data_IF_079100347119
#
_entry.id   IF_079100347119
#
_cell.length_a   1.000
_cell.length_b   1.000
_cell.length_c   1.000
_cell.angle_alpha   90.00
_cell.angle_beta   90.00
_cell.angle_gamma   90.00
#
_symmetry.space_group_name_H-M   'P 1'
#
loop_
_entity.id
_entity.type
_entity.pdbx_description
1 polymer ?
#
# COMPACT_ATOMS: atom_id res chain seq x y z
N UNK A 1 -22.56 -9.70 4.86
CA UNK A 1 -22.76 -9.25 6.35
C UNK A 1 -22.43 -10.24 7.04
N UNK A 2 -21.44 -10.09 8.01
CA UNK A 2 -20.82 -11.23 8.94
C UNK A 2 -21.45 -10.56 10.47
N UNK A 3 -22.53 -9.60 10.49
CA UNK A 3 -22.62 -9.34 12.34
C UNK A 3 -23.86 -9.88 13.13
N UNK A 4 -23.55 -9.71 14.02
CA UNK A 4 -24.33 -10.30 15.14
C UNK A 4 -24.94 -9.26 16.26
N UNK A 5 -25.48 -9.36 17.01
CA UNK A 5 -26.14 -8.88 18.05
C UNK A 5 -24.85 -8.48 19.36
N UNK A 6 -24.04 -9.41 18.96
CA UNK A 6 -22.18 -9.53 19.92
C UNK A 6 -21.35 -8.59 19.41
N UNK A 7 -21.26 -8.14 17.67
CA UNK A 7 -20.69 -7.37 16.83
C UNK A 7 -20.05 -6.14 17.65
N UNK A 8 -18.42 -5.99 18.34
CA UNK A 8 -18.08 -4.90 18.84
C UNK A 8 -17.38 -3.87 18.06
N UNK A 9 -16.80 -4.57 16.80
CA UNK A 9 -16.29 -3.75 15.62
C UNK A 9 -16.57 -4.06 14.47
N UNK A 10 -17.03 -3.55 13.38
CA UNK A 10 -17.62 -3.25 12.15
C UNK A 10 -17.36 -3.07 10.98
N UNK A 11 -16.16 -3.72 10.64
CA UNK A 11 -15.24 -3.02 9.35
C UNK A 11 -16.08 -3.09 8.32
N UNK A 12 -15.82 -2.34 6.97
CA UNK A 12 -16.64 -2.14 6.54
C UNK A 12 -16.27 -1.21 5.28
N UNK A 13 -16.36 -0.92 3.62
CA UNK A 13 -16.09 -0.14 3.02
C UNK A 13 -16.52 1.13 3.16
N UNK A 14 -16.41 2.16 2.40
CA UNK A 14 -16.29 3.24 2.63
C UNK A 14 -18.14 3.46 1.51
N UNK A 15 -18.44 2.73 0.47
CA UNK A 15 -19.99 2.60 -0.05
C UNK A 15 -20.62 2.22 0.76
N UNK A 16 -20.41 1.13 2.19
CA UNK A 16 -21.21 0.55 2.46
C UNK A 16 -21.83 1.30 3.55
N UNK A 17 -20.68 2.17 4.38
CA UNK A 17 -20.94 3.16 5.35
C UNK A 17 -22.09 4.49 4.89
N UNK A 18 -21.65 4.82 3.30
CA UNK A 18 -22.56 5.59 2.44
C UNK A 18 -24.38 4.85 2.53
N UNK A 19 -24.04 3.74 2.18
CA UNK A 19 -26.20 3.16 2.26
C UNK A 19 -25.88 3.00 3.22
N UNK A 20 -25.61 2.72 4.49
CA UNK A 20 -25.84 3.19 6.09
C UNK A 20 -26.15 4.18 6.11
N UNK A 21 -26.08 5.60 5.98
CA UNK A 21 -26.25 6.77 5.93
C UNK A 21 -27.51 7.19 5.63
N UNK A 22 -27.60 6.42 4.04
CA UNK A 22 -29.27 6.69 3.66
C UNK A 22 -30.26 6.08 4.40
N UNK A 23 -29.89 4.78 5.33
CA UNK A 23 -31.12 4.12 6.23
C UNK A 23 -31.48 4.59 7.78
N UNK A 24 -29.68 5.25 8.01
CA UNK A 24 -29.79 6.00 9.13
C UNK A 24 -29.14 7.27 8.87
N UNK A 25 -29.78 8.24 8.67
CA UNK A 25 -28.73 9.33 8.47
C UNK A 25 -28.04 9.78 9.73
N UNK A 26 -28.36 9.31 10.89
CA UNK A 26 -27.76 9.52 12.37
C UNK A 26 -26.81 8.83 12.81
N UNK A 27 -26.56 7.75 12.24
CA UNK A 27 -25.51 6.52 12.66
C UNK A 27 -25.87 5.98 13.84
N UNK A 28 -27.30 6.29 14.27
CA UNK A 28 -27.29 5.92 15.41
C UNK A 28 -27.24 4.30 16.06
N UNK A 29 -26.10 3.31 15.21
CA UNK A 29 -25.55 1.98 15.81
C UNK A 29 -24.20 2.02 15.99
N UNK A 30 -23.73 3.71 15.76
CA UNK A 30 -22.52 3.69 16.56
C UNK A 30 -22.02 5.21 17.26
N UNK A 31 -20.81 4.62 17.95
CA UNK A 31 -20.45 5.62 19.20
C UNK A 31 -19.25 5.85 19.19
N UNK A 32 -18.50 5.25 17.30
CA UNK A 32 -17.27 5.79 17.19
C UNK A 32 -17.34 5.07 15.76
N UNK A 33 -16.63 6.07 14.83
CA UNK A 33 -16.17 6.08 14.02
C UNK A 33 -15.03 6.44 13.51
N UNK A 34 -13.87 5.08 12.44
CA UNK A 34 -13.12 5.29 12.25
C UNK A 34 -12.88 5.96 10.53
N UNK A 35 -12.47 6.72 10.45
CA UNK A 35 -11.91 6.68 8.58
C UNK A 35 -10.69 6.48 8.90
N UNK A 36 -10.34 5.31 8.07
CA UNK A 36 -8.67 4.86 7.75
C UNK A 36 -8.87 5.14 6.53
N UNK A 37 -7.29 5.84 6.52
CA UNK A 37 -6.49 5.91 5.61
C UNK A 37 -7.09 7.14 4.38
N UNK A 38 -7.31 8.12 5.08
CA UNK A 38 -8.05 9.27 4.44
C UNK A 38 -6.98 10.00 3.70
N UNK A 39 -5.80 10.23 3.58
CA UNK A 39 -4.98 10.57 2.41
C UNK A 39 -5.61 10.04 1.32
N UNK A 40 -6.24 9.12 0.91
CA UNK A 40 -6.46 7.81 -0.64
C UNK A 40 -7.33 9.32 -1.36
N UNK A 41 -8.17 9.91 -0.59
CA UNK A 41 -8.86 11.28 -0.99
C UNK A 41 -9.78 10.78 -2.34
N UNK A 42 -10.43 9.99 -2.13
CA UNK A 42 -11.34 9.17 -2.90
C UNK A 42 -12.64 9.96 -2.62
N UNK A 43 -13.52 9.95 -4.07
CA UNK A 43 -14.76 10.88 -3.83
C UNK A 43 -15.92 10.31 -2.49
N UNK A 44 -15.52 9.03 -2.21
CA UNK A 44 -16.57 8.54 -1.27
C UNK A 44 -16.35 9.21 0.44
N UNK A 45 -14.42 9.07 0.18
CA UNK A 45 -14.10 9.47 1.49
C UNK A 45 -14.24 10.91 1.87
N UNK A 46 -14.28 11.75 0.48
CA UNK A 46 -14.20 13.61 0.64
C UNK A 46 -15.43 13.67 1.32
N UNK A 47 -16.79 13.08 1.02
CA UNK A 47 -17.96 13.49 0.67
C UNK A 47 -18.31 12.84 2.63
N UNK A 48 -17.25 11.81 2.97
CA UNK A 48 -17.79 11.14 4.01
C UNK A 48 -17.63 11.91 5.00
N UNK A 49 -16.10 12.81 4.81
CA UNK A 49 -15.23 14.03 5.76
C UNK A 49 -16.53 15.13 6.03
N UNK A 50 -16.98 15.42 4.89
CA UNK A 50 -17.94 17.06 4.81
C UNK A 50 -19.46 16.27 5.52
N UNK A 51 -19.85 14.99 5.81
CA UNK A 51 -21.30 14.62 5.98
C UNK A 51 -20.70 14.19 7.47
N UNK A 52 -20.12 14.00 7.78
CA UNK A 52 -19.16 13.75 9.14
C UNK A 52 -19.36 15.00 9.81
N UNK A 53 -18.48 16.08 9.55
CA UNK A 53 -18.01 17.26 10.26
C UNK A 53 -19.43 17.73 10.51
N UNK A 54 -20.50 17.71 9.86
CA UNK A 54 -22.05 18.07 9.86
C UNK A 54 -22.29 17.41 11.07
N UNK A 55 -22.31 16.08 11.05
CA UNK A 55 -23.23 15.15 11.59
C UNK A 55 -22.34 15.20 13.88
N UNK A 56 -21.43 15.49 13.23
CA UNK A 56 -21.01 15.45 14.79
C UNK A 56 -21.24 16.84 15.89
N UNK A 57 -21.71 17.36 14.80
CA UNK A 57 -22.34 19.05 15.44
C UNK A 57 -24.04 18.53 16.16
N UNK A 58 -24.64 17.43 15.08
CA UNK A 58 -25.88 17.25 15.68
C UNK A 58 -26.07 16.44 16.47
N UNK A 59 -24.63 15.04 17.07
CA UNK A 59 -24.28 14.39 17.82
C UNK A 59 -23.12 14.33 18.71
N UNK A 60 -23.34 15.02 19.83
CA UNK A 60 -22.06 15.34 20.15
C UNK A 60 -21.03 14.04 21.04
N UNK A 61 -21.67 13.27 20.99
CA UNK A 61 -21.39 12.14 21.74
C UNK A 61 -21.04 10.83 20.69
N UNK A 62 -21.07 11.15 19.25
CA UNK A 62 -20.37 10.92 18.80
C UNK A 62 -18.70 10.70 18.09
N UNK A 63 -17.88 9.83 18.33
CA UNK A 63 -16.14 10.26 18.38
C UNK A 63 -16.01 9.85 16.79
N UNK A 64 -15.26 10.41 16.05
CA UNK A 64 -14.52 10.30 15.13
C UNK A 64 -13.26 10.47 14.90
N UNK A 65 -12.55 9.52 14.48
CA UNK A 65 -11.26 8.82 14.12
C UNK A 65 -10.37 8.99 12.99
N UNK A 66 -9.57 9.84 12.19
CA UNK A 66 -9.61 10.29 10.75
C UNK A 66 -8.04 9.75 11.07
N UNK A 67 -7.75 8.34 10.83
CA UNK A 67 -6.03 8.04 9.58
C UNK A 67 -5.95 8.62 8.97
N UNK A 68 -4.54 8.98 8.71
CA UNK A 68 -3.40 9.35 8.15
C UNK A 68 -2.10 8.66 7.43
N UNK A 69 -1.90 8.37 6.56
CA UNK A 69 -0.03 8.33 6.59
C UNK A 69 0.54 9.73 5.80
N UNK A 70 -0.30 10.32 5.68
CA UNK A 70 0.63 11.14 4.90
C UNK A 70 0.90 13.15 6.18
N UNK A 71 1.78 14.21 5.29
CA UNK A 71 1.81 15.24 5.73
C UNK A 71 0.23 16.40 6.00
N UNK A 72 -0.87 15.86 5.41
CA UNK A 72 -1.95 16.87 5.45
C UNK A 72 -2.29 16.50 6.79
N UNK A 73 -2.39 16.58 7.98
CA UNK A 73 -2.72 16.22 9.13
C UNK A 73 -3.46 17.66 9.61
N UNK A 74 -2.32 18.56 9.13
CA UNK A 74 -3.31 19.54 9.31
C UNK A 74 -4.66 20.20 8.95
N UNK A 75 -4.62 20.38 7.72
CA UNK A 75 -5.85 20.16 7.00
C UNK A 75 -6.70 19.79 7.83
N UNK A 76 -6.62 18.29 8.03
CA UNK A 76 -7.61 17.32 8.58
C UNK A 76 -8.07 18.18 10.11
N UNK A 77 -6.89 18.64 10.61
CA UNK A 77 -7.57 19.38 11.91
C UNK A 77 -8.52 20.06 11.85
N UNK A 78 -8.23 21.65 11.25
CA UNK A 78 -7.99 22.06 10.89
C UNK A 78 -10.16 22.47 10.26
N UNK A 79 -10.16 21.06 9.44
CA UNK A 79 -11.83 20.78 8.94
C UNK A 79 -12.37 20.45 10.10
N UNK A 80 -11.86 19.87 10.65
CA UNK A 80 -12.81 19.17 12.33
C UNK A 80 -12.27 20.45 13.06
N UNK A 81 -12.52 21.78 13.35
CA UNK A 81 -12.55 22.47 14.10
C UNK A 81 -11.51 22.36 15.41
N UNK A 82 -10.44 22.22 14.52
CA UNK A 82 -8.60 21.81 15.43
C UNK A 82 -8.33 21.08 16.00
N UNK A 83 -9.58 19.86 15.94
CA UNK A 83 -9.11 18.41 16.02
C UNK A 83 -7.85 18.09 16.45
N UNK A 84 -7.30 17.44 17.86
CA UNK A 84 -6.46 17.31 18.40
C UNK A 84 -5.80 16.00 17.28
N UNK A 85 -4.47 16.34 17.02
CA UNK A 85 -3.70 15.67 16.05
C UNK A 85 -2.56 14.60 17.17
N UNK A 86 -2.94 13.19 17.08
CA UNK A 86 -2.11 12.29 17.82
C UNK A 86 -1.25 11.95 16.51
N UNK A 87 0.43 11.94 16.39
CA UNK A 87 0.98 11.47 15.92
C UNK A 87 2.20 10.34 16.50
N UNK A 88 1.61 9.24 15.93
CA UNK A 88 2.13 8.15 16.24
C UNK A 88 3.57 7.68 15.26
N UNK A 89 4.94 7.87 15.55
CA UNK A 89 5.81 7.77 15.02
C UNK A 89 6.30 6.04 15.43
N UNK A 90 5.96 5.26 14.42
CA UNK A 90 6.44 3.78 14.57
C UNK A 90 8.03 3.93 14.43
N UNK A 91 8.53 3.79 15.16
CA UNK A 91 9.85 2.94 15.03
C UNK A 91 10.49 2.38 13.96
N UNK A 92 10.86 3.65 12.64
CA UNK A 92 11.09 2.70 11.15
C UNK A 92 13.07 2.55 11.62
N UNK A 93 13.14 1.48 11.20
CA UNK A 93 14.81 1.65 10.83
C UNK A 93 15.13 2.21 9.56
N UNK A 94 16.48 2.86 9.57
CA UNK A 94 17.07 3.30 8.81
C UNK A 94 16.98 2.45 7.42
N UNK A 95 16.62 3.12 5.90
CA UNK A 95 16.64 2.67 4.66
C UNK A 95 17.55 3.36 3.70
N UNK A 96 18.46 1.87 3.31
CA UNK A 96 19.73 2.99 2.29
C UNK A 96 18.67 3.07 0.88
N UNK A 97 19.27 4.01 -0.01
CA UNK A 97 18.51 4.44 -1.04
C UNK A 97 19.86 4.22 -2.20
N UNK A 98 19.45 3.38 -2.95
CA UNK A 98 20.07 3.04 -4.78
C UNK A 98 19.21 3.12 -5.93
N UNK A 99 20.03 4.16 -6.47
CA UNK A 99 19.33 5.08 -7.38
C UNK A 99 20.23 4.30 -8.46
N UNK A 100 19.04 3.08 -9.43
CA UNK A 100 19.46 2.68 -10.74
C UNK A 100 18.39 3.31 -12.12
N UNK A 101 19.04 4.26 -12.56
CA UNK A 101 17.98 4.92 -13.38
C UNK A 101 18.02 4.12 -14.58
N UNK A 102 17.06 4.09 -15.24
CA UNK A 102 17.21 3.39 -16.63
C UNK A 102 18.15 4.28 -17.43
N UNK A 103 19.16 3.63 -18.31
CA UNK A 103 19.77 4.32 -19.10
C UNK A 103 18.37 4.50 -20.74
N UNK A 104 18.08 5.54 -21.30
CA UNK A 104 17.90 5.68 -22.24
C UNK A 104 18.05 5.28 -23.45
N UNK A 105 19.08 4.42 -23.48
CA UNK A 105 19.60 3.95 -24.64
C UNK A 105 19.49 2.42 -24.77
N UNK A 106 19.27 1.45 -23.93
CA UNK A 106 19.22 -0.04 -23.30
C UNK A 106 17.61 -0.25 -23.72
N UNK A 107 17.53 -1.32 -24.20
CA UNK A 107 16.34 -1.71 -24.85
C UNK A 107 16.50 -2.89 -23.85
N UNK A 108 16.69 -2.83 -22.62
CA UNK A 108 16.60 -3.86 -21.69
C UNK A 108 15.09 -4.41 -20.92
N UNK A 109 14.66 -5.62 -21.03
CA UNK A 109 13.44 -5.76 -20.31
C UNK A 109 13.23 -5.33 -19.01
N UNK A 110 12.07 -4.93 -18.48
CA UNK A 110 11.77 -4.83 -17.39
C UNK A 110 12.69 -5.71 -16.22
N UNK A 111 12.27 -7.88 -16.58
CA UNK A 111 12.48 -8.54 -16.31
C UNK A 111 13.91 -8.91 -15.66
N UNK A 112 14.96 -8.41 -16.70
CA UNK A 112 16.59 -8.24 -16.48
C UNK A 112 16.83 -7.08 -15.80
N UNK A 113 16.29 -6.18 -15.81
CA UNK A 113 16.30 -5.31 -14.85
C UNK A 113 16.14 -5.45 -13.33
N UNK A 114 15.43 -6.05 -13.10
CA UNK A 114 14.63 -6.68 -12.02
C UNK A 114 16.03 -7.43 -11.24
N UNK A 115 16.11 -8.31 -12.32
CA UNK A 115 17.05 -9.85 -12.06
C UNK A 115 18.95 -9.02 -11.83
N UNK A 116 18.98 -7.83 -12.47
CA UNK A 116 20.06 -6.96 -11.95
C UNK A 116 19.84 -6.25 -10.34
N UNK A 117 18.86 -5.75 -10.40
CA UNK A 117 18.67 -5.37 -8.76
C UNK A 117 18.80 -6.64 -7.88
N UNK A 118 18.23 -7.93 -7.89
CA UNK A 118 18.17 -8.97 -7.15
C UNK A 118 19.52 -9.23 -6.77
N UNK A 119 20.52 -9.41 -7.84
CA UNK A 119 21.68 -9.58 -7.72
C UNK A 119 22.71 -8.64 -6.99
N UNK A 120 22.16 -7.07 -7.66
CA UNK A 120 22.82 -6.33 -6.28
C UNK A 120 22.11 -6.17 -4.99
N UNK A 121 20.79 -6.88 -4.54
CA UNK A 121 20.82 -6.89 -3.00
C UNK A 121 21.07 -8.36 -2.83
N UNK A 122 21.87 -9.28 -3.19
CA UNK A 122 22.85 -10.58 -3.13
C UNK A 122 24.13 -9.90 -2.32
N UNK A 123 24.81 -9.03 -3.32
CA UNK A 123 25.89 -8.34 -3.08
C UNK A 123 25.63 -7.67 -1.99
N UNK A 124 24.75 -6.73 -1.36
CA UNK A 124 24.51 -6.18 -0.35
C UNK A 124 24.52 -6.92 0.62
N UNK A 125 23.91 -7.75 0.49
CA UNK A 125 23.06 -9.07 1.58
C UNK A 125 24.57 -9.41 2.01
N UNK A 126 25.68 -10.21 1.11
CA UNK A 126 26.93 -10.27 1.96
C UNK A 126 27.88 -9.84 2.69
N UNK A 127 27.32 -8.37 1.82
CA UNK A 127 28.60 -7.44 3.15
C UNK A 127 27.88 -7.05 3.96
N UNK A 128 26.84 -6.77 4.30
CA UNK A 128 25.70 -6.76 5.53
C UNK A 128 24.19 -7.29 5.47
N UNK A 129 24.44 -8.37 6.17
CA UNK A 129 23.73 -9.44 6.44
C UNK A 129 22.58 -8.56 7.91
N UNK A 130 21.16 -9.14 6.86
CA UNK A 130 20.10 -8.10 7.77
C UNK A 130 19.25 -9.81 7.93
N UNK A 131 18.55 -10.00 8.96
CA UNK A 131 17.55 -11.20 9.71
C UNK A 131 16.50 -11.29 8.48
N UNK A 132 15.74 -9.97 8.01
CA UNK A 132 14.66 -10.30 6.99
C UNK A 132 15.20 -10.24 5.97
N UNK A 133 15.45 -10.99 5.01
CA UNK A 133 16.00 -11.24 3.73
C UNK A 133 14.86 -11.50 2.59
N UNK A 134 13.68 -11.41 2.49
CA UNK A 134 12.71 -11.16 1.46
C UNK A 134 12.38 -9.66 0.84
N UNK A 135 12.37 -10.39 -0.76
CA UNK A 135 12.38 -8.88 -1.64
C UNK A 135 10.92 -8.78 -2.14
N UNK A 136 10.81 -7.33 -1.93
CA UNK A 136 9.39 -6.42 -2.44
C UNK A 136 9.79 -5.74 -3.51
N UNK A 137 8.83 -5.90 -4.79
CA UNK A 137 9.22 -5.47 -6.14
C UNK A 137 7.67 -4.79 -6.45
N UNK A 138 7.57 -3.73 -6.28
CA UNK A 138 6.86 -2.97 -7.17
C UNK A 138 6.46 -2.98 -8.41
N UNK A 139 5.67 -3.26 -9.01
CA UNK A 139 5.22 -3.65 -10.76
C UNK A 139 3.82 -2.19 -10.18
N UNK A 140 3.68 -1.77 -12.16
CA UNK A 140 2.38 -1.05 -12.41
C UNK A 140 1.55 -1.86 -12.80
N UNK A 141 1.53 -3.46 -13.22
CA UNK A 141 0.42 -4.44 -12.76
C UNK A 141 0.59 -5.74 -13.19
N UNK A 142 -0.57 -6.52 -13.67
CA UNK A 142 -0.64 -7.95 -13.83
C UNK A 142 0.31 -9.15 -14.93
N UNK A 143 0.18 -7.83 -16.01
CA UNK A 143 1.23 -8.22 -17.21
C UNK A 143 2.77 -8.38 -16.71
N UNK A 144 2.96 -7.53 -16.06
CA UNK A 144 4.71 -7.25 -16.01
C UNK A 144 4.85 -8.28 -14.47
N UNK A 145 3.55 -8.32 -13.54
CA UNK A 145 4.17 -9.30 -12.18
C UNK A 145 4.15 -10.87 -13.13
N UNK A 146 3.18 -11.17 -13.69
CA UNK A 146 3.19 -12.40 -15.24
C UNK A 146 5.42 -12.84 -15.13
N UNK A 147 5.23 -11.48 -16.63
CA UNK A 147 6.38 -11.38 -17.10
C UNK A 147 7.58 -11.48 -16.37
N UNK A 148 7.54 -10.72 -15.28
CA UNK A 148 8.64 -10.89 -14.41
C UNK A 148 8.94 -11.36 -13.37
N UNK A 149 7.82 -12.46 -13.35
CA UNK A 149 8.00 -13.57 -12.51
C UNK A 149 8.63 -14.94 -13.25
N UNK A 150 8.29 -14.62 -14.88
CA UNK A 150 8.71 -16.06 -15.35
C UNK A 150 10.23 -15.81 -15.58
N UNK A 151 10.75 -14.59 -15.63
CA UNK A 151 11.79 -14.13 -16.36
C UNK A 151 13.14 -14.63 -15.00
N UNK A 152 12.17 -14.48 -13.81
CA UNK A 152 13.27 -15.00 -12.45
C UNK A 152 13.25 -16.44 -11.88
N UNK A 153 11.59 -17.09 -12.88
CA UNK A 153 11.86 -18.36 -12.48
C UNK A 153 12.76 -19.11 -13.56
N UNK A 154 13.53 -18.64 -15.02
CA UNK A 154 13.95 -18.77 -15.86
C UNK A 154 15.61 -19.37 -15.36
N UNK A 155 16.22 -18.02 -14.31
CA UNK A 155 17.08 -17.57 -14.14
C UNK A 155 17.27 -18.73 -12.45
N UNK A 156 17.67 -19.92 -12.64
CA UNK A 156 18.23 -21.23 -11.74
C UNK A 156 19.13 -19.97 -10.69
N UNK A 157 20.13 -19.58 -11.02
CA UNK A 157 21.15 -18.71 -10.29
C UNK A 157 20.50 -18.00 -9.16
N UNK A 158 19.26 -17.65 -9.19
CA UNK A 158 18.81 -16.80 -8.08
C UNK A 158 18.05 -17.65 -6.84
N UNK A 159 17.68 -19.04 -7.31
CA UNK A 159 17.44 -19.95 -6.17
C UNK A 159 16.28 -19.13 -4.97
N UNK A 160 15.34 -18.21 -5.72
CA UNK A 160 14.02 -17.73 -4.65
C UNK A 160 12.69 -18.10 -5.26
N UNK A 161 11.95 -18.17 -4.41
CA UNK A 161 10.47 -17.98 -4.12
C UNK A 161 9.52 -17.26 -4.82
N UNK A 162 9.17 -17.40 -5.69
CA UNK A 162 8.32 -16.71 -6.97
C UNK A 162 6.98 -16.05 -6.08
N UNK A 163 6.72 -15.13 -5.79
CA UNK A 163 4.63 -14.90 -5.03
C UNK A 163 4.37 -13.52 -5.98
N UNK A 164 3.32 -13.85 -6.30
CA UNK A 164 2.83 -12.60 -7.17
C UNK A 164 1.80 -12.07 -5.97
N UNK A 165 1.73 -10.83 -5.88
CA UNK A 165 0.70 -10.20 -4.64
C UNK A 165 -0.01 -9.17 -6.01
N UNK A 166 -1.52 -9.46 -5.81
CA UNK A 166 -2.32 -8.10 -6.87
C UNK A 166 -3.76 -8.61 -6.21
N UNK A 167 -4.54 -7.25 -6.60
CA UNK A 167 -6.38 -7.48 -6.02
C UNK A 167 -6.70 -8.45 -6.45
N UNK A 168 -6.42 -8.93 -7.87
CA UNK A 168 -7.79 -10.16 -7.65
C UNK A 168 -7.05 -11.54 -8.15
N UNK A 169 -6.28 -11.49 -7.42
CA UNK A 169 -5.73 -13.14 -6.71
C UNK A 169 -6.55 -13.47 -5.67
N UNK A 170 -6.89 -15.05 -5.59
CA UNK A 170 -7.94 -15.48 -4.76
C UNK A 170 -7.37 -15.38 -3.31
N UNK A 171 -7.92 -15.26 -2.26
CA UNK A 171 -7.26 -15.58 -1.32
C UNK A 171 -6.79 -16.26 -0.67
N UNK A 172 -6.58 -17.23 -1.25
CA UNK A 172 -5.71 -18.95 -0.52
C UNK A 172 -4.18 -18.36 -1.46
N UNK A 173 -4.23 -17.65 -2.47
CA UNK A 173 -2.91 -16.76 -3.07
C UNK A 173 -2.20 -15.93 -2.25
N UNK A 174 -3.39 -15.04 -2.17
CA UNK A 174 -2.65 -13.98 -1.86
C UNK A 174 -2.15 -14.22 0.10
N UNK A 175 -3.37 -14.95 0.80
CA UNK A 175 -2.65 -15.43 2.14
C UNK A 175 -0.96 -16.22 2.00
N UNK A 176 -0.17 -16.52 0.67
CA UNK A 176 0.87 -17.33 0.94
C UNK A 176 1.91 -16.52 1.02
N UNK A 177 2.02 -15.37 0.87
CA UNK A 177 2.72 -14.11 1.57
C UNK A 177 3.28 -13.87 3.35
N UNK A 178 2.02 -14.40 3.99
CA UNK A 178 2.12 -14.42 5.36
C UNK A 178 2.42 -15.71 5.92
N UNK A 179 2.87 -16.82 4.89
CA UNK A 179 3.12 -18.31 5.56
C UNK A 179 4.77 -18.19 6.11
N UNK A 180 4.73 -19.00 6.80
CA UNK A 180 6.17 -19.21 7.40
C UNK A 180 6.99 -19.93 6.32
N UNK A 181 7.92 -19.44 5.89
CA UNK A 181 9.33 -20.23 5.07
C UNK A 181 10.64 -20.50 5.55
N UNK A 182 10.98 -20.94 4.50
CA UNK A 182 12.45 -21.12 4.57
C UNK A 182 13.49 -20.40 3.76
N UNK A 183 13.28 -20.58 2.68
CA UNK A 183 13.70 -20.13 1.31
C UNK A 183 13.68 -18.58 1.18
N UNK A 184 13.97 -18.00 0.56
CA UNK A 184 13.99 -16.33 0.74
C UNK A 184 13.17 -16.28 -0.86
N UNK A 185 12.05 -15.09 -0.30
CA UNK A 185 11.03 -15.25 -1.29
C UNK A 185 11.42 -13.31 -1.98
N UNK A 186 10.77 -13.34 -3.38
CA UNK A 186 10.45 -12.39 -4.24
C UNK A 186 9.26 -12.33 -4.36
N UNK A 187 8.58 -10.93 -3.58
CA UNK A 187 6.76 -10.75 -3.79
C UNK A 187 6.65 -9.70 -4.84
N UNK A 188 6.44 -9.86 -6.33
CA UNK A 188 5.89 -8.94 -7.03
C UNK A 188 4.42 -8.72 -6.69
N UNK A 189 4.55 -7.63 -6.68
CA UNK A 189 3.25 -6.70 -6.09
C UNK A 189 2.52 -5.58 -6.98
N UNK A 190 1.62 -5.17 -7.07
CA UNK A 190 1.23 -3.97 -7.57
C UNK A 190 1.00 -2.79 -5.66
N UNK A 191 0.53 -1.45 -6.47
CA UNK A 191 0.13 -0.96 -5.40
C UNK A 191 -0.84 -1.40 -4.03
N UNK A 192 -1.02 -2.67 -4.40
CA UNK A 192 -1.58 -3.30 -2.84
C UNK A 192 -0.76 -3.44 -1.96
N UNK A 193 0.91 -3.63 -1.98
CA UNK A 193 1.53 -4.16 -0.95
C UNK A 193 2.36 -2.35 -0.36
N UNK A 194 1.43 -1.32 -0.86
CA UNK A 194 2.04 -0.06 -0.78
C UNK A 194 1.12 0.34 0.62
N UNK A 195 0.16 0.55 0.67
CA UNK A 195 -0.93 0.63 1.60
C UNK A 195 -1.81 -0.62 2.76
N UNK A 196 -2.10 -1.26 1.53
CA UNK A 196 -3.38 -1.91 2.09
C UNK A 196 -2.75 -3.64 2.80
N UNK A 197 -1.48 -3.82 2.28
CA UNK A 197 -1.06 -4.94 2.78
C UNK A 197 -0.33 -4.94 3.51
N UNK A 198 0.49 -5.89 4.63
CA UNK A 198 1.81 -5.46 5.09
C UNK A 198 2.36 -6.90 5.45
N UNK A 199 3.43 -7.19 4.04
CA UNK A 199 4.00 -8.48 3.60
C UNK A 199 5.09 -8.83 5.20
N UNK A 200 4.96 -9.67 5.75
CA UNK A 200 6.06 -9.80 6.95
C UNK A 200 7.32 -10.00 5.66
N UNK A 201 8.76 -9.88 7.07
CA UNK A 201 9.60 -10.45 6.42
C UNK A 201 11.20 -9.38 5.61
N UNK A 202 10.53 -8.38 4.55
CA UNK A 202 10.80 -7.71 4.09
C UNK A 202 12.01 -6.89 4.53
N UNK A 203 13.08 -7.23 4.02
CA UNK A 203 14.36 -6.67 3.85
C UNK A 203 14.86 -5.66 2.95
N UNK A 204 14.00 -6.00 1.64
CA UNK A 204 14.52 -5.40 0.54
C UNK A 204 13.63 -4.82 -0.57
N UNK A 205 13.65 -3.62 -0.94
CA UNK A 205 12.40 -3.25 -1.81
C UNK A 205 13.04 -3.04 -3.04
N UNK A 206 12.39 -3.13 -4.45
CA UNK A 206 12.41 -2.35 -5.88
C UNK A 206 11.57 -1.98 -5.95
N UNK A 207 11.72 -0.84 -6.54
CA UNK A 207 10.63 0.10 -7.24
C UNK A 207 10.90 0.93 -8.27
N UNK A 208 10.58 0.05 -9.21
CA UNK A 208 10.38 0.44 -10.75
C UNK A 208 9.89 2.12 -10.94
N UNK A 209 9.56 2.75 -9.51
CA UNK A 209 9.18 3.91 -10.00
C UNK A 209 7.41 4.58 -10.88
N UNK A 210 6.82 3.28 -10.73
CA UNK A 210 5.62 3.26 -11.49
C UNK A 210 4.86 2.79 -11.31
N UNK A 211 3.67 3.09 -11.49
CA UNK A 211 2.29 2.89 -10.85
C UNK A 211 0.72 2.56 -12.05
N UNK A 212 0.02 1.75 -11.66
CA UNK A 212 -1.42 2.41 -12.13
C UNK A 212 -2.44 3.25 -12.06
N UNK A 213 -2.36 4.00 -12.43
CA UNK A 213 -3.77 5.42 -11.38
C UNK A 213 -4.77 5.69 -12.05
N UNK A 214 -5.93 5.39 -11.64
CA UNK A 214 -6.85 5.68 -11.62
C UNK A 214 -6.95 6.88 -12.15
N UNK A 215 -7.30 7.10 -13.35
CA UNK A 215 -8.12 8.67 -14.22
C UNK A 215 -9.30 8.93 -14.84
N UNK A 216 -10.25 10.01 -13.84
CA UNK A 216 -11.32 10.16 -14.58
C UNK A 216 -11.09 10.90 -16.09
N UNK A 217 -11.62 10.99 -17.48
CA UNK A 217 -11.28 11.87 -18.44
C UNK A 217 -13.26 11.88 -17.90
N UNK A 218 -13.28 13.59 -18.19
CA UNK A 218 -14.27 14.50 -18.37
C UNK A 218 -14.93 14.48 -19.86
N UNK A 219 -14.15 14.66 -20.17
CA UNK A 219 -14.07 14.55 -21.74
C UNK A 219 -14.93 13.41 -22.37
N UNK A 220 -14.71 12.13 -21.86
CA UNK A 220 -14.81 11.07 -22.40
C UNK A 220 -15.70 10.08 -21.40
N UNK A 221 -16.06 10.59 -20.54
CA UNK A 221 -16.34 10.22 -19.41
C UNK A 221 -16.63 8.39 -19.14
N UNK A 222 -15.07 7.89 -19.14
CA UNK A 222 -14.39 6.84 -19.25
C UNK A 222 -13.51 7.10 -18.09
N UNK A 223 -13.38 5.81 -16.97
CA UNK A 223 -12.13 5.79 -16.22
C UNK A 223 -11.22 5.09 -17.11
N UNK A 224 -9.65 5.00 -16.74
CA UNK A 224 -8.25 4.74 -17.31
C UNK A 224 -8.07 4.49 -16.20
N UNK A 225 -6.74 3.50 -16.62
CA UNK A 225 -5.99 3.12 -15.38
C UNK A 225 -4.59 3.62 -16.63
N UNK A 226 -4.04 4.37 -16.33
CA UNK A 226 -2.68 4.68 -17.42
C UNK A 226 -1.53 4.12 -16.22
N UNK A 227 -0.23 4.29 -16.88
CA UNK A 227 0.91 3.42 -16.44
C UNK A 227 1.53 4.92 -16.03
N UNK A 228 1.82 5.74 -14.86
CA UNK A 228 2.36 6.99 -14.62
C UNK A 228 3.20 7.16 -13.54
N UNK A 229 4.32 7.76 -13.16
CA UNK A 229 5.11 7.75 -11.83
C UNK A 229 4.81 8.26 -10.96
N UNK A 230 5.04 7.34 -10.01
CA UNK A 230 4.33 7.85 -8.66
C UNK A 230 4.87 9.13 -8.13
N UNK A 231 4.14 9.42 -7.26
CA UNK A 231 4.84 10.99 -6.58
C UNK A 231 6.14 10.36 -4.91
N UNK A 232 6.35 11.17 -4.67
CA UNK A 232 7.47 11.05 -4.03
C UNK A 232 6.61 10.58 -2.55
N UNK A 233 5.86 11.10 -2.17
CA UNK A 233 5.58 10.08 -0.93
C UNK A 233 5.15 9.10 -1.24
N UNK A 234 4.12 8.26 -2.41
CA UNK A 234 4.53 6.76 -2.58
C UNK A 234 6.01 6.36 -2.50
N UNK A 235 6.59 6.81 -3.24
CA UNK A 235 8.21 6.41 -2.90
C UNK A 235 8.03 6.06 -1.58
N UNK A 236 8.52 6.83 -0.67
CA UNK A 236 8.69 6.94 1.01
C UNK A 236 7.92 6.14 1.27
N UNK A 237 6.67 5.67 1.47
CA UNK A 237 5.99 4.69 1.38
C UNK A 237 6.06 3.29 1.16
N UNK A 238 6.55 3.23 -0.10
CA UNK A 238 7.26 1.86 -0.86
C UNK A 238 8.47 1.67 -0.20
N UNK A 239 9.12 2.88 0.01
CA UNK A 239 10.91 1.73 0.29
C UNK A 239 10.07 1.47 1.93
N UNK A 240 9.76 2.65 2.84
CA UNK A 240 9.68 2.31 3.86
C UNK A 240 9.01 0.90 4.38
N UNK A 241 8.65 0.19 3.20
CA UNK A 241 8.19 -1.32 3.57
C UNK A 241 9.16 -2.50 3.93
N UNK A 242 10.87 -2.25 3.72
CA UNK A 242 11.60 -2.59 4.00
C UNK A 242 12.43 -1.65 5.45
N UNK A 243 11.84 -0.88 5.95
CA UNK A 243 12.41 -0.44 7.12
C UNK A 243 11.50 -0.78 8.20
N UNK A 244 10.65 -1.80 8.28
CA UNK A 244 9.97 -2.00 9.34
C UNK A 244 10.61 -2.55 10.47
N UNK A 245 11.16 -3.94 10.15
CA UNK A 245 11.75 -4.87 11.10
C UNK A 245 13.05 -4.50 11.33
N UNK A 246 14.11 -4.29 10.61
CA UNK A 246 14.91 -4.39 10.09
C UNK A 246 15.95 -3.00 9.16
N UNK A 247 16.79 -2.49 9.68
CA UNK A 247 17.41 -1.98 8.56
C UNK A 247 16.98 -2.30 7.10
N UNK A 248 17.05 -1.86 6.08
CA UNK A 248 16.06 -2.40 4.61
C UNK A 248 17.68 -1.09 3.52
N UNK A 249 17.01 -1.75 2.35
CA UNK A 249 17.61 -1.36 1.18
C UNK A 249 16.78 -1.15 -0.08
N UNK A 250 16.51 -0.23 -0.55
CA UNK A 250 15.22 0.23 -1.44
C UNK A 250 16.25 0.53 -3.17
N UNK A 251 16.22 -0.42 -3.87
CA UNK A 251 16.45 0.30 -5.08
C UNK A 251 15.33 0.98 -6.00
#
# INVERSE_FOLDING_TARGET
>A
DRTSSSTYLKLMTDGILLSEIREDPFLNKYDTLIIDEAHERSLNIDFLLGYLKRLLVKRPGLKLIVTSATIDLQKFSSHFNDAPIIEVSGRTFPVNFVYQPAEESAAEELGERIIGAVQEIKKIAKKSPIPHRDILVFLSGEKEIRDTADAIRKDKSLDLEVLPLYARLNNKEQNRVFQSHSKQRIVLATNVAETSLTVPGIGYVIDTGTARISRYSVRSKIQRLPIEAISQASANQRAGRCGRLCPGTCI
#
